data_IF_491244900382
#
_entry.id   IF_491244900382
#
_cell.length_a   1.000
_cell.length_b   1.000
_cell.length_c   1.000
_cell.angle_alpha   90.00
_cell.angle_beta   90.00
_cell.angle_gamma   90.00
#
_symmetry.space_group_name_H-M   'P 1'
#
loop_
_entity.id
_entity.type
_entity.pdbx_description
1 polymer ?
#
# COMPACT_ATOMS: atom_id res chain seq x y z
N UNK A 1 16.58 -12.55 17.71
CA UNK A 1 15.94 -11.09 17.34
C UNK A 1 14.36 -11.57 17.02
N UNK A 2 13.22 -11.36 18.05
CA UNK A 2 11.90 -11.59 17.87
C UNK A 2 11.59 -10.61 16.97
N UNK A 3 11.32 -9.96 15.52
CA UNK A 3 11.01 -9.34 14.45
C UNK A 3 9.67 -8.91 14.38
N UNK A 4 8.82 -8.01 15.48
CA UNK A 4 7.40 -7.79 15.45
C UNK A 4 6.56 -7.56 13.86
N UNK A 5 6.45 -8.45 12.95
CA UNK A 5 5.53 -8.39 11.97
C UNK A 5 4.79 -7.28 12.13
N UNK A 6 5.13 -6.26 11.59
CA UNK A 6 3.69 -5.26 11.12
C UNK A 6 2.46 -6.17 10.31
N UNK A 7 1.32 -6.32 11.31
CA UNK A 7 0.00 -7.16 10.81
C UNK A 7 -0.95 -5.47 10.72
N UNK A 8 -1.80 -5.29 9.95
CA UNK A 8 -2.63 -4.10 9.33
C UNK A 8 -4.00 -4.93 9.23
N UNK A 9 -3.94 -6.17 8.59
CA UNK A 9 -5.42 -6.66 8.17
C UNK A 9 -6.12 -7.45 9.45
N UNK A 10 -5.00 -7.53 10.45
CA UNK A 10 -5.65 -8.92 10.81
C UNK A 10 -4.82 -10.86 10.80
N UNK A 11 -4.55 -10.41 9.38
CA UNK A 11 -4.54 -12.17 8.91
C UNK A 11 -2.74 -12.29 8.74
N UNK A 12 -2.20 -13.27 9.18
CA UNK A 12 -0.65 -13.23 9.35
C UNK A 12 -0.08 -13.47 7.79
N UNK A 13 -0.65 -14.58 6.87
CA UNK A 13 -0.52 -14.56 5.58
C UNK A 13 -0.93 -13.26 4.89
N UNK A 14 -1.16 -12.24 4.83
CA UNK A 14 -1.82 -11.21 4.34
C UNK A 14 -1.76 -10.05 5.22
N UNK A 15 -0.38 -9.78 5.76
CA UNK A 15 -0.53 -8.82 7.20
C UNK A 15 -0.56 -7.36 6.52
N UNK A 16 -0.71 -6.80 4.89
CA UNK A 16 -0.23 -5.36 5.07
C UNK A 16 -1.64 -5.22 3.69
N UNK A 17 -2.66 -4.39 4.05
CA UNK A 17 -3.53 -3.81 3.29
C UNK A 17 -2.80 -3.67 1.56
N UNK A 18 -2.13 -2.41 1.69
CA UNK A 18 -1.56 -2.06 0.26
C UNK A 18 -0.10 -1.79 -0.13
N UNK A 19 0.33 -1.37 1.27
CA UNK A 19 2.21 -1.60 1.63
C UNK A 19 2.68 -2.77 0.99
N UNK A 20 3.74 -2.60 -0.42
CA UNK A 20 4.74 -3.95 -0.91
C UNK A 20 3.54 -5.06 -1.48
N UNK A 21 2.11 -4.63 -2.44
CA UNK A 21 1.08 -5.40 -2.94
C UNK A 21 0.71 -4.35 -4.24
N UNK A 22 2.11 -3.67 -4.43
CA UNK A 22 1.70 -3.02 -6.46
C UNK A 22 1.28 -4.06 -7.07
N UNK A 23 0.31 -3.53 -7.81
CA UNK A 23 -0.29 -4.34 -9.22
C UNK A 23 -1.33 -5.57 -9.19
N UNK A 24 -1.20 -6.16 -7.30
CA UNK A 24 -2.21 -7.29 -6.31
C UNK A 24 -3.75 -7.06 -6.22
N UNK A 25 -4.73 -7.20 -6.80
CA UNK A 25 -5.78 -7.17 -5.87
C UNK A 25 -6.21 -6.35 -4.69
N UNK A 26 -6.81 -5.17 -4.52
CA UNK A 26 -7.25 -4.67 -3.02
C UNK A 26 -7.80 -5.56 -2.17
N UNK A 27 -7.23 -6.05 -0.99
CA UNK A 27 -8.28 -6.91 -0.07
C UNK A 27 -9.70 -6.39 0.36
N UNK A 28 -10.14 -5.24 -0.16
CA UNK A 28 -11.43 -4.86 0.11
C UNK A 28 -12.46 -4.53 -1.04
N UNK A 29 -11.81 -4.08 -2.20
CA UNK A 29 -12.53 -4.02 -3.29
C UNK A 29 -11.70 -4.61 -4.57
N UNK A 30 -10.97 -5.41 -4.67
CA UNK A 30 -10.58 -5.99 -5.89
C UNK A 30 -9.85 -5.02 -7.21
N UNK A 31 -9.65 -3.99 -6.49
CA UNK A 31 -9.24 -3.00 -7.52
C UNK A 31 -7.56 -3.02 -7.27
N UNK A 32 -6.67 -3.14 -8.19
CA UNK A 32 -5.17 -2.73 -8.31
C UNK A 32 -4.94 -1.95 -7.77
N UNK A 33 -3.79 -2.32 -6.67
CA UNK A 33 -3.10 -1.24 -5.66
C UNK A 33 -1.92 -0.52 -6.80
N UNK A 34 -2.10 0.66 -6.53
CA UNK A 34 -1.20 1.69 -7.42
C UNK A 34 0.28 2.13 -6.84
N UNK A 35 1.03 2.38 -7.17
CA UNK A 35 2.46 2.57 -6.31
C UNK A 35 3.34 4.02 -7.07
N UNK A 36 3.69 5.08 -6.68
CA UNK A 36 4.40 6.36 -7.33
C UNK A 36 5.29 6.68 -5.81
N UNK A 37 6.29 7.46 -6.47
CA UNK A 37 7.00 8.24 -5.54
C UNK A 37 6.29 9.24 -4.81
N UNK A 38 6.58 9.32 -3.66
CA UNK A 38 5.20 10.92 -3.40
C UNK A 38 6.82 11.93 -3.09
N UNK A 39 6.56 13.27 -3.63
CA UNK A 39 7.71 14.79 -3.55
C UNK A 39 8.60 13.82 -3.85
N UNK A 40 10.01 14.99 -3.78
CA UNK A 40 10.55 15.35 -5.06
C UNK A 40 12.27 14.60 -4.44
N UNK A 41 12.93 14.30 -5.12
CA UNK A 41 14.61 13.62 -5.30
C UNK A 41 14.74 12.64 -3.79
N UNK A 42 15.73 13.54 -2.59
CA UNK A 42 15.69 12.52 -1.22
C UNK A 42 14.61 12.27 -0.32
N UNK A 43 13.63 13.10 -0.85
CA UNK A 43 12.38 12.98 -0.05
C UNK A 43 11.22 12.25 -0.20
N UNK A 44 11.61 11.91 -1.62
CA UNK A 44 11.06 11.26 -2.18
C UNK A 44 10.78 9.57 -1.49
N UNK A 45 9.03 9.05 -1.30
CA UNK A 45 8.83 8.57 -0.28
C UNK A 45 7.75 7.31 -1.12
N UNK A 46 8.05 6.20 -1.46
CA UNK A 46 6.73 5.12 -1.97
C UNK A 46 5.69 4.74 -1.05
N UNK A 47 4.73 5.13 -2.31
CA UNK A 47 3.35 5.53 -2.11
C UNK A 47 2.60 4.59 -2.54
N UNK A 48 2.32 3.56 -1.48
CA UNK A 48 1.06 2.50 -2.15
C UNK A 48 -0.53 2.87 -1.65
N UNK A 49 -1.29 2.79 -2.90
CA UNK A 49 -3.15 3.22 -2.32
C UNK A 49 -3.92 2.14 -3.52
N UNK A 50 -5.19 1.97 -2.68
CA UNK A 50 -6.09 1.97 -3.58
C UNK A 50 -7.12 2.48 -4.09
N UNK A 51 -7.22 2.64 -5.37
CA UNK A 51 -7.65 3.60 -6.04
C UNK A 51 -9.38 3.57 -6.09
N UNK A 52 -10.04 2.28 -5.99
CA UNK A 52 -11.09 2.44 -5.32
C UNK A 52 -11.62 2.53 -3.93
N UNK A 53 -10.78 2.61 -3.46
CA UNK A 53 -11.08 2.38 -1.70
C UNK A 53 -10.61 3.77 -1.08
N UNK A 54 -9.22 4.29 -1.73
CA UNK A 54 -8.95 6.00 -1.26
C UNK A 54 -8.85 6.74 -2.32
N UNK A 55 -10.03 7.27 -2.58
CA UNK A 55 -10.20 8.18 -3.17
C UNK A 55 -9.63 10.05 -3.43
N UNK A 56 -9.16 10.86 -4.38
CA UNK A 56 -8.79 11.65 -4.06
C UNK A 56 -7.33 11.82 -5.15
N UNK A 57 -6.20 13.24 -5.03
CA UNK A 57 -5.36 13.07 -5.50
C UNK A 57 -4.46 11.66 -5.67
N UNK A 58 -3.96 11.11 -6.62
CA UNK A 58 -2.90 10.56 -6.68
C UNK A 58 -1.35 11.10 -6.57
N UNK A 59 -0.52 10.45 -5.41
CA UNK A 59 0.68 11.34 -5.72
C UNK A 59 1.36 11.38 -6.93
N UNK A 60 1.90 12.78 -7.00
CA UNK A 60 3.03 13.05 -8.11
C UNK A 60 4.03 13.29 -7.81
#
# INVERSE_FOLDING_TARGET
RDTFRRVTTGRRDTPLYVYGRAHRPCLRCGAPIREAEQGDGTRARPTYWCPGCQEGPAPY
#
